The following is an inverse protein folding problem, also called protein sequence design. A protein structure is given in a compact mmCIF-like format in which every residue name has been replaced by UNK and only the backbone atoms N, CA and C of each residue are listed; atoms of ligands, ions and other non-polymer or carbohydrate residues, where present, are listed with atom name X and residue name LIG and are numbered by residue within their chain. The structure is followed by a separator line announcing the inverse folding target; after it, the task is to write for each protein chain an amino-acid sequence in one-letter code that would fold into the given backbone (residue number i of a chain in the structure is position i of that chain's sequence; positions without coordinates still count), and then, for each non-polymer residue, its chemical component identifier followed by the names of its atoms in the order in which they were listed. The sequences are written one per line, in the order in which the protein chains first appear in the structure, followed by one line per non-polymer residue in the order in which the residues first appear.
data_IF_473625370107
#
_entry.id   IF_473625370107
#
_cell.length_a   1.000
_cell.length_b   1.000
_cell.length_c   1.000
_cell.angle_alpha   90.00
_cell.angle_beta   90.00
_cell.angle_gamma   90.00
#
_symmetry.space_group_name_H-M   'P 1'
#
loop_
_entity.id
_entity.type
_entity.pdbx_description
1 polymer ?
#
# COMPACT_ATOMS: atom_id res chain seq x y z
N UNK A 1 1.23 12.90 11.46
CA UNK A 1 0.58 13.07 10.05
C UNK A 1 0.25 14.53 9.55
N UNK A 2 0.49 14.92 8.79
CA UNK A 2 -0.43 15.95 8.22
C UNK A 2 -1.70 15.61 7.51
N UNK A 3 -2.81 15.42 7.94
CA UNK A 3 -3.91 14.81 7.11
C UNK A 3 -4.88 15.94 8.24
N UNK A 4 -5.10 17.52 8.17
CA UNK A 4 -6.14 18.37 8.80
C UNK A 4 -6.93 19.41 8.11
N UNK A 5 -7.11 18.91 6.98
CA UNK A 5 -8.13 19.71 5.84
C UNK A 5 -9.32 19.68 6.19
N UNK A 6 -9.66 20.38 6.58
CA UNK A 6 -11.28 20.65 6.90
C UNK A 6 -12.23 20.21 5.81
N UNK A 7 -12.92 19.33 6.24
CA UNK A 7 -13.74 18.13 5.25
C UNK A 7 -13.30 17.64 3.76
N UNK A 8 -12.05 16.82 3.81
CA UNK A 8 -11.23 16.23 2.83
C UNK A 8 -11.12 14.94 3.41
N UNK A 9 -11.59 14.28 2.82
CA UNK A 9 -11.84 12.14 2.62
C UNK A 9 -10.25 12.08 2.05
N UNK A 10 -9.55 11.30 3.46
CA UNK A 10 -8.56 11.17 2.78
C UNK A 10 -8.46 9.18 2.06
N UNK A 11 -7.58 9.50 0.72
CA UNK A 11 -7.33 7.75 1.05
C UNK A 11 -5.60 8.09 1.42
N UNK A 12 -4.87 7.08 2.34
CA UNK A 12 -3.48 7.04 2.59
C UNK A 12 -2.97 5.48 1.94
N UNK A 13 -2.03 6.39 1.13
CA UNK A 13 -1.21 5.18 0.30
C UNK A 13 0.16 4.65 1.15
N UNK A 14 0.20 3.86 1.31
CA UNK A 14 1.62 3.11 2.08
C UNK A 14 2.59 2.08 1.06
N UNK A 15 3.35 2.61 0.76
CA UNK A 15 4.28 2.42 -0.16
C UNK A 15 5.61 3.23 -0.49
N UNK A 16 6.10 2.84 -1.23
CA UNK A 16 7.31 3.70 -1.73
C UNK A 16 7.37 5.01 -2.10
N UNK A 17 7.90 6.04 -2.68
CA UNK A 17 7.03 6.93 -3.34
C UNK A 17 8.46 8.10 -3.52
N UNK A 18 8.14 8.90 -4.75
CA UNK A 18 9.64 9.86 -5.02
C UNK A 18 9.98 10.69 -4.47
N UNK A 19 11.26 10.69 -3.92
CA UNK A 19 12.40 11.02 -4.97
C UNK A 19 12.84 9.21 -5.19
N UNK A 20 12.35 8.26 -4.36
CA UNK A 20 12.92 7.15 -3.81
C UNK A 20 12.56 6.39 -5.29
N UNK A 21 14.20 6.43 -5.91
CA UNK A 21 14.08 5.34 -7.59
C UNK A 21 13.53 3.91 -7.37
N UNK A 22 12.09 3.86 -7.52
CA UNK A 22 11.72 1.89 -7.78
C UNK A 22 10.39 2.49 -8.17
N UNK A 23 10.05 1.20 -9.40
CA UNK A 23 9.06 1.08 -10.29
C UNK A 23 7.75 1.37 -9.16
N UNK A 24 7.86 0.52 -8.36
CA UNK A 24 5.97 0.86 -7.09
C UNK A 24 6.52 2.51 -7.05
N UNK A 25 7.48 3.34 -6.55
CA UNK A 25 7.34 4.76 -6.71
C UNK A 25 6.70 5.35 -7.69
N UNK A 26 7.39 5.44 -8.83
CA UNK A 26 6.68 5.95 -9.82
C UNK A 26 4.88 5.04 -10.00
N UNK A 27 4.63 4.17 -9.74
CA UNK A 27 3.47 3.33 -9.89
C UNK A 27 2.29 4.45 -8.87
N UNK A 28 2.99 4.05 -7.14
CA UNK A 28 2.53 5.39 -6.60
C UNK A 28 2.00 6.53 -6.81
N UNK A 29 3.01 7.04 -7.50
CA UNK A 29 2.71 8.52 -8.02
C UNK A 29 1.81 8.85 -8.98
N UNK A 30 2.04 8.00 -10.27
CA UNK A 30 0.70 8.24 -11.30
C UNK A 30 -0.64 7.63 -10.76
N UNK A 31 -0.64 6.68 -9.81
CA UNK A 31 -2.17 6.36 -8.93
C UNK A 31 -2.96 6.88 -8.44
N UNK A 32 -2.23 7.81 -7.96
CA UNK A 32 -2.76 9.34 -6.89
C UNK A 32 -2.67 10.28 -7.55
N UNK A 33 -1.76 10.39 -8.71
CA UNK A 33 -2.23 11.94 -9.41
C UNK A 33 -3.68 11.31 -10.24
N UNK A 34 -3.56 10.28 -10.66
CA UNK A 34 -4.81 10.06 -11.66
C UNK A 34 -6.39 10.04 -10.62
N UNK A 35 -6.15 9.56 -9.08
CA UNK A 35 -7.22 9.84 -8.29
C UNK A 35 -7.62 11.28 -8.01
N UNK A 36 -6.52 11.94 -7.36
CA UNK A 36 -6.30 13.33 -7.25
C UNK A 36 -7.08 14.28 -8.46
N UNK A 37 -6.55 13.86 -9.66
CA UNK A 37 -7.32 14.45 -10.88
C UNK A 37 -8.85 14.08 -10.32
N UNK A 38 -9.58 13.05 -10.82
CA UNK A 38 -10.95 12.45 -10.76
C UNK A 38 -11.75 13.02 -9.54
N UNK A 39 -11.28 13.17 -8.26
CA UNK A 39 -11.74 13.29 -6.78
C UNK A 39 -11.43 14.49 -5.98
N UNK A 40 -10.48 15.26 -6.80
CA UNK A 40 -10.26 16.93 -5.61
C UNK A 40 -11.62 17.05 -6.38
N UNK A 41 -11.45 18.24 -5.45
CA UNK A 41 -11.08 18.03 -3.87
C UNK A 41 -11.93 17.25 -2.72
N UNK A 42 -12.27 16.58 -2.92
CA UNK A 42 -13.61 16.20 -2.38
C UNK A 42 -12.87 14.50 -1.26
N UNK A 43 -12.06 13.93 -2.01
CA UNK A 43 -10.99 12.92 -1.72
C UNK A 43 -9.36 13.13 -2.47
N UNK A 44 -8.83 13.44 -1.08
CA UNK A 44 -7.49 13.47 -1.57
C UNK A 44 -6.28 12.01 -1.44
N UNK A 45 -5.47 12.40 -2.33
CA UNK A 45 -4.77 10.86 -1.59
C UNK A 45 -3.63 11.91 -1.34
N UNK A 46 -3.11 11.10 -0.22
CA UNK A 46 -1.84 11.46 0.68
C UNK A 46 -1.29 9.91 1.06
N UNK A 47 0.53 10.04 1.31
CA UNK A 47 1.30 8.92 1.27
C UNK A 47 1.93 9.29 2.53
N UNK A 48 2.03 7.71 3.23
CA UNK A 48 3.11 7.52 3.88
C UNK A 48 4.52 6.77 3.22
N UNK A 49 5.22 7.26 2.81
CA UNK A 49 6.74 6.49 2.66
C UNK A 49 7.26 5.57 3.24
N UNK A 50 7.74 4.61 2.27
CA UNK A 50 8.47 3.76 3.16
C UNK A 50 9.48 4.47 2.51
N UNK A 51 10.22 4.06 3.60
CA UNK A 51 12.47 4.81 4.03
C UNK A 51 12.70 3.17 4.51
N UNK A 52 13.70 2.40 3.19
CA UNK A 52 14.59 1.34 3.75
C UNK A 52 15.94 1.85 4.16
N UNK A 53 16.24 2.84 4.41
CA UNK A 53 17.02 3.38 5.10
C UNK A 53 17.09 4.30 5.66
N UNK A 54 17.43 4.03 7.52
CA UNK A 54 17.17 5.19 8.55
C UNK A 54 18.05 6.09 8.29
N UNK A 55 19.15 6.32 7.35
CA UNK A 55 19.72 7.22 6.94
C UNK A 55 19.77 7.83 5.96
N UNK A 56 19.21 7.38 5.27
CA UNK A 56 18.62 7.78 3.52
C UNK A 56 17.34 9.59 3.88
N UNK A 57 17.91 10.40 3.21
CA UNK A 57 17.04 11.61 3.88
C UNK A 57 16.38 12.00 2.22
N UNK A 58 15.19 11.82 1.88
CA UNK A 58 14.46 11.68 0.70
C UNK A 58 13.92 13.15 1.12
N UNK A 59 13.69 14.07 -0.18
CA UNK A 59 13.37 15.55 0.46
C UNK A 59 11.74 15.30 -0.26
N UNK A 60 11.16 14.76 0.30
CA UNK A 60 9.48 14.28 -0.11
C UNK A 60 9.03 15.63 -0.39
N UNK A 61 7.95 15.99 -1.22
CA UNK A 61 6.72 16.70 -1.32
C UNK A 61 6.13 17.01 -0.40
N UNK A 62 5.68 17.78 0.62
CA UNK A 62 4.84 17.60 1.65
C UNK A 62 3.23 17.91 1.69
N UNK A 63 3.07 18.53 -0.18
CA UNK A 63 1.60 18.45 -0.31
C UNK A 63 1.07 16.92 -0.44
N UNK A 64 2.03 16.13 -0.74
CA UNK A 64 1.88 14.76 -1.31
C UNK A 64 1.76 13.86 -0.47
N UNK A 65 3.14 13.75 0.46
CA UNK A 65 3.54 12.59 1.68
C UNK A 65 3.40 13.81 3.06
N UNK A 66 2.20 13.10 3.65
CA UNK A 66 2.21 12.97 4.81
C UNK A 66 3.04 12.76 6.03
N UNK A 67 3.43 11.50 6.24
CA UNK A 67 4.46 10.89 7.22
C UNK A 67 5.43 9.85 6.00
N UNK A 68 6.46 9.77 6.85
CA UNK A 68 7.71 8.83 6.16
C UNK A 68 7.84 7.15 7.53
N UNK A 69 8.22 6.35 7.36
CA UNK A 69 8.16 5.34 8.57
C UNK A 69 9.40 4.39 7.59
N UNK A 70 10.26 3.98 8.80
CA UNK A 70 11.22 3.12 8.30
C UNK A 70 10.92 1.93 8.13
N UNK A 71 11.08 1.30 6.85
CA UNK A 71 10.28 0.13 7.04
C UNK A 71 10.88 -1.14 7.29
N UNK A 72 11.99 -1.01 7.73
CA UNK A 72 12.69 -2.33 8.92
C UNK A 72 12.73 -2.10 10.42
N UNK A 73 11.67 -1.30 10.77
CA UNK A 73 11.15 -1.51 12.29
C UNK A 73 9.87 -1.33 12.26
N UNK A 74 9.27 -2.74 12.93
CA UNK A 74 7.90 -2.81 13.03
C UNK A 74 7.06 -1.76 14.22
N UNK A 75 8.04 -1.26 15.44
CA UNK A 75 7.18 -0.12 16.06
C UNK A 75 6.82 1.46 14.77
N UNK A 76 7.39 1.34 13.77
CA UNK A 76 6.58 2.13 12.92
C UNK A 76 5.35 2.25 12.27
N UNK A 77 5.03 0.33 11.79
CA UNK A 77 3.73 0.15 11.39
C UNK A 77 2.90 0.74 12.53
N UNK A 78 2.33 -0.26 13.94
CA UNK A 78 1.89 -0.35 14.76
C UNK A 78 1.06 0.99 15.05
N UNK A 79 2.51 2.02 15.31
CA UNK A 79 2.17 3.47 15.65
C UNK A 79 1.32 4.48 14.59
N UNK A 80 1.58 3.69 13.27
CA UNK A 80 1.10 4.24 12.22
C UNK A 80 -0.09 3.97 11.96
N UNK A 81 -0.51 2.71 12.13
CA UNK A 81 -1.96 1.79 12.03
C UNK A 81 -2.35 3.08 13.31
N UNK A 82 -2.60 3.11 14.70
CA UNK A 82 -2.67 3.59 15.58
C UNK A 82 -3.46 5.13 15.10
N UNK A 83 -2.33 6.00 14.85
CA UNK A 83 -2.61 6.61 14.23
C UNK A 83 -3.84 7.64 12.85
N UNK A 84 -3.39 6.68 12.37
CA UNK A 84 -4.29 6.16 11.69
C UNK A 84 -5.94 6.26 11.38
N UNK A 85 -5.88 4.86 12.55
CA UNK A 85 -7.52 4.98 13.08
C UNK A 85 -7.92 6.18 13.92
N UNK A 86 -6.72 6.96 14.35
CA UNK A 86 -7.73 8.04 15.58
C UNK A 86 -8.24 9.11 14.76
N UNK A 87 -7.72 9.32 13.53
CA UNK A 87 -8.35 9.95 11.93
C UNK A 87 -9.70 10.08 11.47
N UNK A 88 -10.51 10.44 11.89
CA UNK A 88 -12.20 10.62 11.28
C UNK A 88 -12.00 10.65 9.71
N UNK A 89 -11.10 11.31 9.11
CA UNK A 89 -10.82 11.60 7.86
C UNK A 89 -10.56 10.67 6.67
N UNK A 90 -9.43 9.49 7.35
CA UNK A 90 -8.92 8.75 6.73
C UNK A 90 -9.70 7.52 6.23
N UNK A 91 -10.45 7.54 5.10
CA UNK A 91 -11.39 6.77 4.62
C UNK A 91 -11.19 5.22 4.22
N UNK A 92 -9.71 4.86 3.25
CA UNK A 92 -9.55 3.52 3.13
C UNK A 92 -7.91 3.50 3.17
N UNK A 93 -6.97 2.89 3.93
CA UNK A 93 -6.07 2.97 3.47
C UNK A 93 -5.50 1.97 2.35
N UNK A 94 -4.63 1.85 0.90
CA UNK A 94 -4.13 1.67 -0.12
C UNK A 94 -2.49 0.87 -0.02
N UNK A 95 -2.58 -0.15 0.19
CA UNK A 95 -1.04 -0.78 0.15
C UNK A 95 -0.74 -1.23 -1.02
N UNK A 96 0.47 -0.57 -1.71
CA UNK A 96 1.61 -1.34 -2.86
C UNK A 96 2.33 -2.27 -2.28
N UNK A 97 1.83 -3.44 -2.16
CA UNK A 97 2.62 -4.72 -1.64
C UNK A 97 3.79 -5.21 -2.77
N UNK A 98 5.26 -5.45 -2.32
CA UNK A 98 6.38 -5.97 -3.19
C UNK A 98 7.23 -6.61 -1.73
N UNK A 99 7.19 -7.56 -1.93
CA UNK A 99 7.89 -8.18 -0.71
C UNK A 99 9.38 -7.85 -0.47
N UNK A 100 10.17 -7.38 -1.19
CA UNK A 100 11.08 -6.38 -0.53
C UNK A 100 10.83 -4.87 -0.34
N UNK A 101 9.62 -4.33 -0.12
CA UNK A 101 9.53 -3.08 0.37
C UNK A 101 9.24 -2.96 1.65
N UNK A 102 8.53 -3.87 2.05
CA UNK A 102 8.47 -4.12 3.76
C UNK A 102 9.72 -5.09 4.37
N UNK A 103 10.05 -4.63 5.86
CA UNK A 103 11.12 -5.49 6.12
C UNK A 103 10.37 -6.90 6.79
N UNK A 104 11.04 -7.57 7.65
CA UNK A 104 11.26 -9.37 7.92
C UNK A 104 11.27 -10.05 6.68
N UNK A 105 10.87 -11.24 6.65
CA UNK A 105 10.33 -11.90 5.46
C UNK A 105 9.55 -11.78 4.93
N UNK A 106 9.64 -12.11 3.69
CA UNK A 106 8.43 -11.62 2.33
C UNK A 106 7.94 -10.84 3.08
N UNK A 107 8.43 -9.89 3.47
CA UNK A 107 7.44 -8.37 4.03
C UNK A 107 6.45 -8.23 5.02
N UNK A 108 6.73 -9.46 6.23
CA UNK A 108 5.56 -9.73 7.15
C UNK A 108 5.88 -8.80 8.32
N UNK A 109 6.70 -7.48 7.95
CA UNK A 109 6.43 -6.39 9.23
C UNK A 109 5.00 -5.79 9.26
N UNK A 110 4.26 -5.85 7.47
CA UNK A 110 2.93 -5.01 7.50
C UNK A 110 1.81 -5.99 8.36
N UNK A 111 2.22 -6.80 8.69
CA UNK A 111 1.00 -7.72 9.53
C UNK A 111 0.76 -7.34 10.97
N UNK A 112 2.00 -6.51 11.48
CA UNK A 112 1.38 -6.36 13.14
C UNK A 112 0.22 -4.62 12.70
N UNK A 113 0.82 -3.82 11.38
CA UNK A 113 0.06 -2.69 11.01
C UNK A 113 -1.47 -3.58 11.08
N UNK A 114 -2.12 -4.58 9.83
CA UNK A 114 -2.90 -4.84 9.27
C UNK A 114 -3.65 -5.43 10.59
N UNK A 115 -3.06 -5.49 11.69
CA UNK A 115 -3.94 -6.34 12.72
C UNK A 115 -4.59 -5.19 13.52
N UNK A 116 -3.96 -4.16 13.87
CA UNK A 116 -4.07 -2.66 14.67
C UNK A 116 -5.02 -2.10 13.88
N UNK A 117 -4.62 -1.92 12.34
CA UNK A 117 -5.63 -1.07 11.61
C UNK A 117 -7.05 -1.63 11.70
N UNK A 118 -7.86 -0.50 11.64
CA UNK A 118 -9.39 -0.27 11.98
C UNK A 118 -10.23 -0.23 10.47
N UNK A 119 -9.04 0.78 9.70
CA UNK A 119 -9.87 1.32 8.34
C UNK A 119 -9.96 0.52 7.47
N UNK A 120 -10.98 0.45 6.52
CA UNK A 120 -11.04 -0.52 5.59
C UNK A 120 -9.01 -0.37 4.42
N UNK A 121 -8.84 -1.43 4.36
CA UNK A 121 -7.33 -1.50 3.86
C UNK A 121 -7.83 -2.36 2.41
N UNK A 122 -7.35 -1.45 0.87
CA UNK A 122 -7.02 -1.84 0.03
C UNK A 122 -5.69 -2.34 -0.44
N UNK A 123 -5.18 -3.85 -0.93
CA UNK A 123 -3.87 -4.27 -1.03
C UNK A 123 -3.85 -4.47 -2.51
N UNK A 124 -2.88 -3.87 -3.38
CA UNK A 124 -2.04 -4.42 -4.63
C UNK A 124 -0.98 -5.07 -3.91
N UNK A 125 -0.86 -6.59 -5.16
CA UNK A 125 0.04 -7.09 -5.01
C UNK A 125 1.00 -6.98 -6.29
N UNK A 126 1.65 -6.32 -6.33
CA UNK A 126 2.72 -6.14 -7.97
C UNK A 126 3.70 -7.39 -7.73
N UNK A 127 3.81 -8.40 -7.07
CA UNK A 127 4.15 -9.60 -7.39
C UNK A 127 3.39 -10.95 -6.86
N UNK A 128 3.36 -12.12 -7.46
CA UNK A 128 2.72 -12.96 -6.64
C UNK A 128 3.40 -14.51 -7.01
N UNK A 129 4.23 -15.17 -6.34
CA UNK A 129 4.95 -16.20 -6.47
C UNK A 129 4.11 -17.78 -6.52
N UNK A 130 4.69 -18.38 -7.75
CA UNK A 130 4.17 -19.60 -8.31
C UNK A 130 4.60 -20.87 -7.19
N UNK A 131 3.59 -21.42 -6.55
CA UNK A 131 4.38 -23.01 -5.93
C UNK A 131 5.28 -22.31 -4.62
N UNK A 132 4.31 -21.35 -3.22
CA UNK A 132 5.06 -21.30 -2.58
C UNK A 132 5.60 -21.99 -1.50
N UNK A 133 6.66 -21.69 -0.61
CA UNK A 133 6.86 -22.40 0.49
C UNK A 133 5.87 -22.10 1.88
N UNK A 134 5.82 -23.07 2.77
CA UNK A 134 5.25 -22.75 3.71
C UNK A 134 5.25 -21.30 4.62
N UNK A 135 6.14 -20.90 4.92
CA UNK A 135 6.33 -19.42 5.24
C UNK A 135 6.28 -17.79 4.22
N UNK A 136 6.25 -18.47 2.56
CA UNK A 136 5.42 -17.46 2.07
C UNK A 136 4.17 -17.39 2.01
N UNK A 137 3.73 -18.68 2.45
CA UNK A 137 2.03 -18.97 1.93
C UNK A 137 1.21 -18.37 2.99
N UNK A 138 2.18 -18.60 4.83
CA UNK A 138 1.62 -18.57 5.60
C UNK A 138 1.43 -16.76 5.10
N UNK A 139 2.69 -15.99 5.38
CA UNK A 139 2.37 -14.58 4.88
C UNK A 139 1.18 -14.03 4.29
N UNK A 140 1.59 -14.67 2.68
CA UNK A 140 0.23 -13.95 2.12
C UNK A 140 -0.93 -13.75 2.59
N UNK A 141 -1.33 -15.03 2.87
CA UNK A 141 -2.47 -15.67 3.12
C UNK A 141 -3.04 -15.04 4.77
N UNK A 142 -2.21 -14.36 5.29
CA UNK A 142 -2.27 -13.88 6.86
C UNK A 142 -2.47 -12.30 6.17
N UNK A 143 -1.67 -11.83 5.11
CA UNK A 143 -2.07 -10.20 4.86
C UNK A 143 -3.36 -10.59 4.14
N UNK A 144 -3.91 -11.27 3.67
CA UNK A 144 -5.04 -11.05 2.76
C UNK A 144 -6.22 -11.21 3.29
N UNK A 145 -6.11 -12.22 4.45
CA UNK A 145 -7.05 -12.49 5.73
C UNK A 145 -7.50 -10.85 6.58
N UNK A 146 -6.57 -10.09 6.07
CA UNK A 146 -6.82 -8.40 6.87
C UNK A 146 -7.17 -7.63 6.02
N UNK A 147 -7.26 -7.75 4.59
CA UNK A 147 -7.65 -6.98 3.76
C UNK A 147 -9.13 -6.58 3.42
N UNK A 148 -9.32 -5.74 3.31
CA UNK A 148 -10.90 -5.52 2.51
C UNK A 148 -10.98 -5.80 1.60
N UNK A 149 -9.97 -5.48 0.34
CA UNK A 149 -10.05 -5.97 -1.14
C UNK A 149 -8.38 -6.05 -1.25
N UNK A 150 -7.94 -7.30 -2.55
CA UNK A 150 -7.02 -7.25 -3.10
C UNK A 150 -7.09 -6.81 -4.30
N UNK A 151 -5.85 -6.39 -4.80
CA UNK A 151 -5.87 -5.84 -6.43
C UNK A 151 -4.46 -6.89 -7.15
N UNK A 152 -4.79 -7.43 -8.23
CA UNK A 152 -3.94 -7.76 -9.36
C UNK A 152 -3.57 -7.14 -10.52
N UNK A 153 -2.77 -7.43 -11.26
CA UNK A 153 -2.85 -6.96 -12.32
C UNK A 153 -3.10 -7.84 -13.57
N UNK A 154 -3.07 -8.89 -13.58
CA UNK A 154 -3.31 -10.01 -14.74
C UNK A 154 -3.96 -11.13 -13.75
N UNK A 155 -4.91 -12.20 -14.61
CA UNK A 155 -5.59 -13.34 -14.46
C UNK A 155 -4.85 -14.18 -13.82
N UNK A 156 -3.68 -14.33 -14.46
CA UNK A 156 -2.64 -15.35 -13.95
C UNK A 156 -2.50 -15.21 -11.86
N UNK A 157 -2.43 -13.69 -11.67
CA UNK A 157 -1.87 -13.75 -10.26
C UNK A 157 -3.45 -14.04 -9.30
N UNK A 158 -4.36 -14.03 -10.38
CA UNK A 158 -5.37 -13.73 -9.47
C UNK A 158 -5.04 -15.49 -9.04
N UNK A 159 -5.32 -16.38 -10.13
CA UNK A 159 -5.55 -18.03 -10.29
C UNK A 159 -4.42 -18.45 -9.10
N UNK A 160 -3.49 -17.94 -9.40
CA UNK A 160 -2.47 -18.32 -8.25
C UNK A 160 -2.97 -18.01 -6.82
N UNK A 161 -2.83 -16.98 -6.58
CA UNK A 161 -3.60 -16.69 -5.41
C UNK A 161 -4.96 -17.06 -4.50
N UNK A 162 -5.11 -17.64 -5.66
CA UNK A 162 -6.72 -18.47 -5.41
C UNK A 162 -6.61 -20.27 -4.81
N UNK A 163 -5.18 -20.24 -5.84
CA UNK A 163 -5.08 -22.19 -5.76
C UNK A 163 -4.20 -22.47 -4.85
N UNK A 164 -2.71 -21.29 -4.68
CA UNK A 164 -1.22 -22.16 -4.30
C UNK A 164 -1.90 -21.32 -3.05
N UNK A 165 -2.65 -20.20 -2.54
CA UNK A 165 -2.54 -19.72 -1.65
C UNK A 165 -3.65 -19.38 -0.80
N UNK A 166 -4.96 -20.52 -1.34
CA UNK A 166 -5.94 -20.78 -0.98
C UNK A 166 -6.69 -19.52 -0.60
N UNK A 167 -6.66 -17.91 -1.55
CA UNK A 167 -7.32 -16.59 -0.69
C UNK A 167 -8.64 -16.93 -1.88
N UNK A 168 -9.58 -16.14 -0.95
CA UNK A 168 -11.22 -16.47 -1.71
C UNK A 168 -11.20 -15.69 -3.15
N UNK A 169 -11.59 -15.76 -3.67
CA UNK A 169 -11.70 -14.88 -5.36
C UNK A 169 -12.19 -13.68 -5.37
N UNK A 170 -13.44 -13.89 -4.08
CA UNK A 170 -14.32 -12.83 -4.18
C UNK A 170 -13.70 -11.32 -3.85
N UNK A 171 -12.76 -11.61 -3.12
CA UNK A 171 -12.07 -10.26 -2.49
C UNK A 171 -11.04 -9.98 -3.54
N UNK A 172 -10.77 -10.95 -4.65
CA UNK A 172 -9.31 -10.63 -5.75
C UNK A 172 -10.54 -9.99 -6.87
N UNK A 173 -9.87 -8.21 -7.12
CA UNK A 173 -10.02 -7.70 -8.33
C UNK A 173 -8.75 -7.77 -9.28
N UNK A 174 -9.35 -8.40 -10.41
CA UNK A 174 -7.87 -7.55 -11.49
C UNK A 174 -8.17 -6.23 -12.13
N UNK A 175 -6.96 -5.15 -12.27
CA UNK A 175 -6.78 -4.27 -12.20
C UNK A 175 -6.15 -3.71 -13.34
N UNK A 176 -5.82 -3.92 -14.54
CA UNK A 176 -4.36 -3.74 -15.56
C UNK A 176 -3.49 -2.82 -14.94
N UNK A 177 -2.39 -2.93 -15.19
CA UNK A 177 -1.08 -1.84 -14.94
C UNK A 177 -1.75 -0.90 -15.92
N UNK A 178 -1.54 0.22 -15.15
CA UNK A 178 -1.66 2.01 -15.75
C UNK A 178 -0.56 2.36 -16.42
N UNK A 179 -0.87 2.79 -17.63
CA UNK A 179 0.10 3.74 -18.89
C UNK A 179 0.00 5.13 -18.54
N UNK A 180 1.09 5.46 -17.79
CA UNK A 180 0.62 7.43 -18.27
C UNK A 180 0.57 7.74 -19.16
N UNK A 181 -0.61 8.98 -19.17
CA UNK A 181 -0.77 9.76 -20.63
C UNK A 181 0.03 10.64 -20.97
N UNK A 182 1.03 9.89 -22.42
CA UNK A 182 2.26 11.14 -22.33
C UNK A 182 1.50 12.04 -23.71
N UNK A 183 1.55 13.76 -23.16
CA UNK A 183 1.28 14.28 -24.01
C UNK A 183 2.56 14.27 -25.42
N UNK A 184 1.07 13.85 -26.76
CA UNK A 184 2.61 13.85 -27.72
C UNK A 184 2.38 15.31 -28.21
#
# INVERSE_FOLDING_TARGET
MNLNEKNTKYVVHLSSFPPRECGIATFTEDITNALDQKFNPSVKSRIVALNDNPTSIYNYNAKKVAGEINANEISYYVNLAKELNLNPNVKVVNIQHEFGLFGGNWGDYIIPFLQVLEKPSVITFHSVLENPDDELKNVVSTIASRASALVVMNSLSKEILTLDYQIRPEIISIIPHGIPQVAL
#
